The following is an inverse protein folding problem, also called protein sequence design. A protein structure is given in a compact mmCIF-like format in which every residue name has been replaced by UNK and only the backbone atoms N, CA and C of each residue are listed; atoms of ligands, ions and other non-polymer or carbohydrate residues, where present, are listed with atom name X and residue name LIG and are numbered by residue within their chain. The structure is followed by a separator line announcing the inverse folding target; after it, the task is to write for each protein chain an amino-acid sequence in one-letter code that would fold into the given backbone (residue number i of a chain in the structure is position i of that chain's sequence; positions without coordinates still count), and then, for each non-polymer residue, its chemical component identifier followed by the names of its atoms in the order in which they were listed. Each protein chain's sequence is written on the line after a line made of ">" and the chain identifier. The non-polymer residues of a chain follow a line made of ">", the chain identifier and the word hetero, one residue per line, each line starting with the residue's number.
data_IF_035779106381
#
_entry.id   IF_035779106381
#
_cell.length_a   1.000
_cell.length_b   1.000
_cell.length_c   1.000
_cell.angle_alpha   90.00
_cell.angle_beta   90.00
_cell.angle_gamma   90.00
#
_symmetry.space_group_name_H-M   'P 1'
#
loop_
_entity.id
_entity.type
_entity.pdbx_description
1 polymer ?
#
# COMPACT_ATOMS: atom_id res chain seq x y z
N UNK A 1 -12.39 -13.73 9.43
CA UNK A 1 -10.98 -14.74 9.23
C UNK A 1 -9.88 -14.13 9.96
N UNK A 2 -9.22 -15.55 10.44
CA UNK A 2 -8.22 -14.83 11.65
C UNK A 2 -6.89 -14.17 10.27
N UNK A 3 -5.97 -12.86 10.75
CA UNK A 3 -4.63 -12.50 10.10
C UNK A 3 -3.92 -13.49 9.66
N UNK A 4 -3.70 -13.39 8.69
CA UNK A 4 -2.50 -14.04 8.22
C UNK A 4 -1.28 -14.22 8.94
N UNK A 5 -1.13 -15.04 9.48
CA UNK A 5 0.57 -15.32 10.29
C UNK A 5 1.91 -15.35 9.68
N UNK A 6 2.14 -15.05 8.52
CA UNK A 6 3.07 -14.86 8.28
C UNK A 6 3.61 -13.35 8.02
N UNK A 7 4.75 -13.02 7.17
CA UNK A 7 5.05 -11.76 6.87
C UNK A 7 4.89 -10.90 5.76
N UNK A 8 4.05 -9.76 5.62
CA UNK A 8 3.26 -8.92 4.24
C UNK A 8 4.25 -7.81 3.68
N UNK A 9 5.25 -7.99 2.88
CA UNK A 9 5.64 -6.39 2.54
C UNK A 9 4.96 -6.15 1.63
N UNK A 10 4.33 -5.28 1.43
CA UNK A 10 3.51 -4.18 0.21
C UNK A 10 4.37 -3.08 -0.29
N UNK A 11 4.04 -3.47 -1.70
CA UNK A 11 5.16 -2.29 -2.29
C UNK A 11 4.09 -1.66 -3.01
N UNK A 12 4.11 -0.17 -3.47
CA UNK A 12 3.04 0.79 -3.83
C UNK A 12 1.82 0.35 -4.30
N UNK A 13 0.89 -0.56 -3.29
CA UNK A 13 -0.36 -0.72 -3.37
C UNK A 13 -1.31 -0.40 -3.96
N UNK A 14 -2.27 -0.49 -4.63
CA UNK A 14 -3.23 0.17 -5.09
C UNK A 14 -4.49 0.48 -4.61
N UNK A 15 -4.75 1.62 -3.75
CA UNK A 15 -5.96 1.30 -2.71
C UNK A 15 -7.18 2.02 -3.66
N UNK A 16 -8.13 1.83 -3.90
CA UNK A 16 -9.49 2.58 -3.88
C UNK A 16 -8.86 2.98 -5.76
N UNK A 17 -10.17 3.42 -6.05
CA UNK A 17 -9.67 4.17 -7.69
C UNK A 17 -8.33 5.34 -8.10
N UNK A 18 -7.71 4.97 -9.05
CA UNK A 18 -6.87 6.73 -9.24
C UNK A 18 -7.08 6.38 -10.86
N UNK A 19 -6.98 7.18 -11.59
CA UNK A 19 -6.83 8.44 -12.50
C UNK A 19 -5.60 8.96 -12.93
N UNK A 20 -5.28 8.30 -14.86
CA UNK A 20 -4.15 8.74 -14.91
C UNK A 20 -4.39 9.97 -16.15
N UNK A 21 -3.38 10.94 -15.35
CA UNK A 21 -3.68 12.38 -16.06
C UNK A 21 -2.99 12.17 -17.71
N UNK A 22 -2.25 11.50 -17.77
CA UNK A 22 -1.24 11.56 -19.56
C UNK A 22 -2.64 10.66 -20.17
N UNK A 23 -3.15 9.42 -19.83
CA UNK A 23 -3.95 8.73 -21.07
C UNK A 23 -5.61 8.93 -20.63
N UNK A 24 -6.46 10.04 -19.63
CA UNK A 24 -7.40 10.35 -19.25
C UNK A 24 -8.25 9.16 -18.40
N UNK A 25 -7.57 8.17 -18.28
CA UNK A 25 -8.06 6.87 -17.81
C UNK A 25 -7.87 6.10 -16.46
N UNK A 26 -9.53 6.48 -16.04
CA UNK A 26 -9.86 6.07 -14.62
C UNK A 26 -9.69 4.26 -14.36
N UNK A 27 -8.60 3.68 -13.47
CA UNK A 27 -8.68 2.48 -13.33
C UNK A 27 -9.21 2.15 -11.87
N UNK A 28 -10.74 1.52 -11.98
CA UNK A 28 -11.24 1.27 -10.99
C UNK A 28 -11.14 -0.24 -10.22
N UNK A 29 -10.50 -0.68 -9.50
CA UNK A 29 -10.80 -2.28 -9.45
C UNK A 29 -12.10 -2.89 -8.90
N UNK A 30 -12.21 -4.09 -9.06
CA UNK A 30 -13.75 -4.55 -8.41
C UNK A 30 -13.84 -4.66 -7.05
N UNK A 31 -14.96 -3.64 -7.13
CA UNK A 31 -15.35 -3.04 -5.53
C UNK A 31 -14.57 -2.01 -4.98
N UNK A 32 -14.13 -1.28 -5.46
CA UNK A 32 -13.18 -0.44 -5.35
C UNK A 32 -13.27 0.17 -3.91
N UNK A 33 -14.35 0.65 -3.41
CA UNK A 33 -14.75 1.00 -1.76
C UNK A 33 -14.22 -0.48 -1.02
N UNK A 34 -14.33 -1.70 -0.94
CA UNK A 34 -14.11 -2.68 -0.05
C UNK A 34 -13.53 -2.73 0.74
N UNK A 35 -11.76 -2.29 0.44
CA UNK A 35 -10.75 -2.14 1.17
C UNK A 35 -11.40 -1.08 2.28
N UNK A 36 -11.64 -0.02 2.03
CA UNK A 36 -11.93 1.10 2.66
C UNK A 36 -13.19 0.42 3.55
N UNK A 37 -14.42 0.39 2.94
CA UNK A 37 -15.04 -0.28 3.88
C UNK A 37 -14.80 -1.75 5.03
N UNK A 38 -14.06 -2.23 4.92
CA UNK A 38 -13.49 -2.53 5.45
C UNK A 38 -12.34 -2.35 7.04
N UNK A 39 -11.79 -1.64 6.41
CA UNK A 39 -10.65 -0.84 7.27
C UNK A 39 -11.65 -0.04 8.61
N UNK A 40 -12.73 0.92 7.76
CA UNK A 40 -13.55 1.57 8.62
C UNK A 40 -14.24 0.88 9.72
N UNK A 41 -14.55 -0.40 9.20
CA UNK A 41 -15.38 -0.93 10.04
C UNK A 41 -14.71 -2.16 10.52
N UNK A 42 -13.26 -1.84 10.47
CA UNK A 42 -12.76 -2.57 11.63
C UNK A 42 -12.68 -4.38 11.41
N UNK A 43 -12.94 -4.67 10.22
CA UNK A 43 -13.30 -5.55 9.63
C UNK A 43 -12.19 -6.40 8.95
N UNK A 44 -11.07 -5.44 8.40
CA UNK A 44 -9.63 -5.79 7.74
C UNK A 44 -9.11 -6.62 8.36
N UNK A 45 -8.60 -8.28 8.06
CA UNK A 45 -7.65 -8.89 9.08
C UNK A 45 -6.55 -8.42 8.75
N UNK A 46 -5.75 -7.82 8.94
CA UNK A 46 -4.27 -7.13 8.86
C UNK A 46 -3.31 -8.05 9.12
N UNK A 47 -2.25 -7.85 8.34
CA UNK A 47 -1.30 -9.40 8.62
C UNK A 47 -0.99 -8.82 10.23
N UNK A 48 -0.77 -9.71 11.01
CA UNK A 48 0.18 -9.13 12.35
C UNK A 48 1.39 -8.91 12.41
N UNK A 49 1.98 -9.07 11.08
CA UNK A 49 3.97 -8.21 10.59
C UNK A 49 3.51 -7.99 9.09
N UNK A 50 3.23 -6.69 8.89
CA UNK A 50 3.13 -6.16 7.70
C UNK A 50 3.37 -5.11 7.96
N UNK A 51 3.93 -3.84 6.49
CA UNK A 51 4.52 -2.75 6.20
C UNK A 51 4.23 -2.42 4.72
N UNK A 52 3.77 -1.17 4.72
CA UNK A 52 3.56 -0.65 3.36
C UNK A 52 4.38 0.43 3.48
N UNK A 53 4.99 0.70 2.02
CA UNK A 53 6.20 1.11 1.08
C UNK A 53 5.46 1.34 -0.08
N UNK A 54 4.73 3.25 -0.28
CA UNK A 54 4.54 3.88 -1.65
C UNK A 54 5.54 5.25 -1.56
N UNK A 55 5.20 5.48 -3.10
CA UNK A 55 6.12 6.75 -3.33
C UNK A 55 5.50 7.75 -3.54
N UNK A 56 5.98 8.70 -2.91
CA UNK A 56 5.51 10.18 -3.07
C UNK A 56 4.57 10.78 -4.01
N UNK A 57 5.50 10.29 -4.90
CA UNK A 57 5.11 10.88 -6.23
C UNK A 57 3.88 9.82 -7.28
N UNK A 58 3.56 8.59 -6.20
CA UNK A 58 2.78 7.45 -7.28
C UNK A 58 1.40 7.85 -7.29
N UNK A 59 1.42 8.39 -8.38
CA UNK A 59 -0.13 8.36 -9.38
C UNK A 59 -1.07 6.92 -9.38
N UNK A 60 -0.66 5.85 -9.03
CA UNK A 60 -1.22 5.33 -9.19
C UNK A 60 -1.70 4.36 -7.62
N UNK A 61 -0.89 4.28 -6.80
CA UNK A 61 -0.67 4.21 -5.34
C UNK A 61 -1.01 5.53 -4.41
N UNK A 62 -1.98 6.36 -4.51
CA UNK A 62 -1.92 7.46 -4.24
C UNK A 62 -1.50 7.44 -2.41
N UNK A 63 -0.67 8.55 -2.31
CA UNK A 63 0.05 8.21 -0.76
C UNK A 63 -0.92 8.45 0.30
N UNK A 64 -2.05 9.29 -0.26
CA UNK A 64 -2.76 9.75 1.07
C UNK A 64 -3.68 8.15 1.53
N UNK A 65 -4.23 7.80 -0.23
CA UNK A 65 -5.49 6.94 0.58
C UNK A 65 -4.51 5.62 1.32
N UNK A 66 -3.06 5.28 0.56
CA UNK A 66 -2.62 3.95 1.28
C UNK A 66 -1.91 4.21 2.66
N UNK A 67 -1.95 6.07 3.27
CA UNK A 67 -1.63 6.29 4.95
C UNK A 67 -2.95 6.16 5.35
N UNK A 68 -3.80 6.67 4.87
CA UNK A 68 -5.61 6.36 5.87
C UNK A 68 -5.82 4.88 5.82
N UNK A 69 -5.96 3.95 4.84
CA UNK A 69 -5.37 2.95 5.02
C UNK A 69 -4.82 2.10 5.81
N UNK A 70 -3.41 2.30 6.23
CA UNK A 70 -2.41 2.27 7.53
C UNK A 70 -2.44 2.27 8.40
N UNK A 71 -3.45 3.70 8.90
CA UNK A 71 -4.46 4.20 9.87
C UNK A 71 -5.35 3.60 10.36
N UNK A 72 -6.38 3.37 9.35
CA UNK A 72 -7.46 2.53 9.75
C UNK A 72 -6.93 0.63 10.33
N UNK A 73 -5.64 0.08 9.32
CA UNK A 73 -5.35 -1.00 10.15
C UNK A 73 -4.61 -1.08 10.96
N UNK A 74 -3.85 -0.33 11.50
CA UNK A 74 -2.63 -0.10 12.11
C UNK A 74 -1.31 -1.05 11.45
N UNK A 75 -1.37 -0.85 9.90
CA UNK A 75 0.09 -1.21 9.48
C UNK A 75 0.55 -0.06 9.26
N UNK A 76 2.04 -0.18 9.60
CA UNK A 76 3.09 0.76 9.08
C UNK A 76 3.21 1.45 7.72
N UNK A 77 3.25 2.65 7.51
CA UNK A 77 3.02 2.95 6.00
C UNK A 77 4.67 4.15 6.26
N UNK A 78 5.58 3.39 5.19
CA UNK A 78 6.58 4.40 4.75
C UNK A 78 6.08 5.32 3.37
N UNK A 79 6.12 6.55 3.30
CA UNK A 79 6.53 7.46 2.07
C UNK A 79 7.77 7.55 1.62
N UNK A 80 8.15 6.78 0.70
CA UNK A 80 9.18 7.15 0.09
C UNK A 80 9.51 8.19 -0.97
N UNK A 81 10.33 9.83 -0.27
CA UNK A 81 10.69 10.55 -1.04
C UNK A 81 11.02 10.17 -2.73
N UNK A 82 10.39 11.19 -3.22
CA UNK A 82 10.91 11.23 -5.08
C UNK A 82 10.59 10.23 -5.13
N UNK A 83 9.94 9.45 -4.84
CA UNK A 83 9.34 7.78 -5.39
C UNK A 83 8.34 7.73 -6.31
N UNK A 84 8.43 7.08 -7.75
CA UNK A 84 6.97 6.97 -8.03
C UNK A 84 6.40 5.72 -7.69
N UNK A 85 5.46 4.80 -8.81
CA UNK A 85 5.16 3.77 -8.75
C UNK A 85 6.07 2.73 -8.41
N UNK A 86 7.06 2.62 -9.87
CA UNK A 86 8.18 1.69 -9.95
C UNK A 86 9.01 2.43 -8.12
N UNK A 87 9.21 2.28 -7.55
CA UNK A 87 9.91 2.51 -5.70
C UNK A 87 11.83 2.94 -6.76
N UNK A 88 12.62 3.78 -6.65
CA UNK A 88 13.94 2.90 -6.82
C UNK A 88 14.04 1.55 -6.29
N UNK A 89 15.24 1.22 -7.55
CA UNK A 89 15.79 -0.36 -7.21
C UNK A 89 16.62 -0.40 -5.74
N UNK A 90 17.46 0.48 -5.57
CA UNK A 90 18.22 0.28 -4.19
C UNK A 90 17.41 0.36 -3.17
N UNK A 91 16.69 1.40 -3.57
CA UNK A 91 15.68 1.10 -2.25
C UNK A 91 15.06 0.31 -1.53
N UNK A 92 14.49 -0.55 -2.50
CA UNK A 92 13.74 -1.98 -2.57
C UNK A 92 14.28 -2.70 -2.48
N UNK A 93 15.52 -2.66 -2.94
CA UNK A 93 16.99 -4.27 -2.61
C UNK A 93 17.67 -3.55 -1.20
N UNK A 94 17.60 -2.50 -0.50
CA UNK A 94 17.84 -2.46 0.79
C UNK A 94 16.74 -3.01 2.04
N UNK A 95 15.48 -2.51 1.20
CA UNK A 95 14.52 -3.08 2.67
C UNK A 95 14.59 -4.33 2.27
N UNK A 96 14.28 -5.47 1.37
CA UNK A 96 14.66 -6.66 1.12
C UNK A 96 15.70 -7.11 1.60
N UNK A 97 16.66 -6.61 1.66
CA UNK A 97 18.10 -7.30 2.81
C UNK A 97 17.86 -7.26 4.02
N UNK A 98 17.04 -5.84 4.69
CA UNK A 98 16.61 -6.25 6.01
C UNK A 98 15.53 -7.21 6.19
N UNK A 99 14.46 -7.10 5.37
CA UNK A 99 13.34 -8.15 5.50
C UNK A 99 13.24 -9.60 5.52
N UNK A 100 14.00 -9.75 5.20
CA UNK A 100 14.67 -11.30 4.76
C UNK A 100 15.46 -11.55 5.72
N UNK A 101 16.38 -11.13 6.14
CA UNK A 101 17.33 -11.30 7.29
C UNK A 101 16.70 -11.82 8.67
N UNK A 102 15.24 -11.62 8.51
CA UNK A 102 14.19 -11.61 10.13
C UNK A 102 13.76 -12.88 9.91
#
# INVERSE_FOLDING_TARGET
>A
MPPFPGRVLMLSPIVGEFTSDETRTTFSPPRPTRLKELAEAGQFPAPTRSEIHVGSEDWQSIPANVQAFGMLTGIRVTVVPDGGHNLPKAYVGGLLDQWLKG
#
